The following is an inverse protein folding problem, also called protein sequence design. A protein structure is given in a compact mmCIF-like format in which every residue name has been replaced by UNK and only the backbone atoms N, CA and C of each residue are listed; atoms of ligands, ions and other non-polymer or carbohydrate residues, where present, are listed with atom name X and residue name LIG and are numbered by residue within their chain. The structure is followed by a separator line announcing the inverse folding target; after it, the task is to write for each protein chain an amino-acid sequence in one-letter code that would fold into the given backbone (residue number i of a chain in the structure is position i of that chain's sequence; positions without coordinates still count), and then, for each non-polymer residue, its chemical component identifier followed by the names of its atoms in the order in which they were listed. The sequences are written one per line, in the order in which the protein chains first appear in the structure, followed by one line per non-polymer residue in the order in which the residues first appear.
data_IF_925944659123
#
_entry.id   IF_925944659123
#
_cell.length_a   1.000
_cell.length_b   1.000
_cell.length_c   1.000
_cell.angle_alpha   90.00
_cell.angle_beta   90.00
_cell.angle_gamma   90.00
#
_symmetry.space_group_name_H-M   'P 1'
#
loop_
_entity.id
_entity.type
_entity.pdbx_description
1 polymer ?
#
# COMPACT_ATOMS: atom_id res chain seq x y z
N UNK A 1 -9.48 8.37 -11.20
CA UNK A 1 -8.05 8.89 -10.32
C UNK A 1 -7.46 10.34 -9.98
N UNK A 2 -7.69 11.07 -11.13
CA UNK A 2 -7.00 12.23 -11.17
C UNK A 2 -7.94 13.22 -10.38
N UNK A 3 -9.39 12.94 -9.82
CA UNK A 3 -9.96 13.93 -9.41
C UNK A 3 -9.58 13.68 -7.74
N UNK A 4 -9.20 12.24 -7.58
CA UNK A 4 -7.91 12.06 -6.03
C UNK A 4 -6.72 13.12 -6.02
N UNK A 5 -6.31 12.99 -6.94
CA UNK A 5 -5.26 13.41 -6.71
C UNK A 5 -5.04 14.93 -7.58
N UNK A 6 -6.31 15.89 -7.59
CA UNK A 6 -6.27 17.25 -7.50
C UNK A 6 -6.84 17.48 -6.21
N UNK A 7 -7.48 16.88 -5.51
CA UNK A 7 -8.04 17.05 -4.24
C UNK A 7 -7.84 16.80 -3.51
N UNK A 8 -7.57 15.08 -2.73
CA UNK A 8 -7.35 14.37 -2.08
C UNK A 8 -5.86 14.53 -1.39
N UNK A 9 -4.55 14.49 -2.44
CA UNK A 9 -3.58 14.12 -2.20
C UNK A 9 -3.02 15.90 -1.96
N UNK A 10 -2.33 15.89 -0.76
CA UNK A 10 -1.73 16.95 0.03
C UNK A 10 -0.26 16.45 0.55
N UNK A 11 0.89 16.91 -0.69
CA UNK A 11 2.03 16.31 -0.82
C UNK A 11 2.97 17.02 0.38
N UNK A 12 2.66 18.54 0.16
CA UNK A 12 3.26 19.46 1.24
C UNK A 12 2.71 19.07 2.30
N UNK A 13 1.64 18.22 2.93
CA UNK A 13 1.31 17.98 4.37
C UNK A 13 1.64 16.92 4.35
N UNK A 14 1.70 15.87 3.41
CA UNK A 14 2.46 14.24 3.83
C UNK A 14 0.88 13.69 4.04
N UNK A 15 -0.55 14.02 3.11
CA UNK A 15 -1.61 13.99 3.55
C UNK A 15 -2.30 13.41 2.26
N UNK A 16 -2.99 11.90 2.58
CA UNK A 16 -4.41 11.61 1.71
C UNK A 16 -5.67 11.63 2.20
N UNK A 17 -6.63 12.80 1.97
CA UNK A 17 -8.17 13.00 3.22
C UNK A 17 -8.59 12.17 2.31
N UNK A 18 -9.53 12.17 3.25
CA UNK A 18 -10.93 11.11 2.42
C UNK A 18 -11.72 12.12 1.94
N UNK A 19 -11.81 13.09 2.49
CA UNK A 19 -12.95 13.99 1.40
C UNK A 19 -12.51 15.98 1.92
N UNK A 20 -13.09 16.51 0.97
CA UNK A 20 -12.52 17.78 0.76
C UNK A 20 -13.72 18.62 0.14
N UNK A 21 -14.11 19.45 1.22
CA UNK A 21 -13.90 20.05 2.31
C UNK A 21 -15.06 19.61 3.38
N UNK A 22 -13.93 19.33 4.73
CA UNK A 22 -14.91 18.66 5.88
C UNK A 22 -15.91 19.37 6.12
N UNK A 23 -16.92 18.66 7.17
CA UNK A 23 -18.30 18.96 7.16
C UNK A 23 -18.25 19.92 8.60
N UNK A 24 -18.20 20.79 8.52
CA UNK A 24 -17.88 22.17 9.35
C UNK A 24 -19.89 22.93 9.57
N UNK A 25 -19.99 23.82 8.43
CA UNK A 25 -21.27 24.95 8.45
C UNK A 25 -22.14 23.62 6.87
N UNK A 26 -22.47 23.11 7.57
CA UNK A 26 -23.33 22.27 6.35
C UNK A 26 -25.32 22.51 6.70
N UNK A 27 -26.08 22.45 5.56
CA UNK A 27 -27.06 22.86 5.57
C UNK A 27 -27.99 21.35 5.95
N UNK A 28 -27.28 20.13 5.08
CA UNK A 28 -27.77 19.12 5.55
C UNK A 28 -27.39 18.18 6.28
N UNK A 29 -27.52 17.48 7.42
CA UNK A 29 -26.99 16.65 8.06
C UNK A 29 -26.17 15.07 8.11
N UNK A 30 -25.05 15.56 8.39
CA UNK A 30 -24.23 14.42 7.56
C UNK A 30 -24.45 13.12 8.40
N UNK A 31 -24.90 13.08 9.54
CA UNK A 31 -25.14 12.22 10.66
C UNK A 31 -24.10 12.25 11.82
N UNK A 32 -23.15 11.34 12.32
CA UNK A 32 -22.27 11.48 13.22
C UNK A 32 -21.04 12.04 13.01
N UNK A 33 -20.71 12.02 11.70
CA UNK A 33 -19.54 12.16 10.83
C UNK A 33 -19.40 13.74 11.38
N UNK A 34 -20.31 14.69 11.56
CA UNK A 34 -19.99 16.50 12.24
C UNK A 34 -19.92 16.21 13.28
N UNK A 35 -19.51 14.97 14.22
CA UNK A 35 -19.22 14.90 15.64
C UNK A 35 -18.11 15.20 15.43
N UNK A 36 -17.20 14.81 14.33
CA UNK A 36 -15.92 14.27 14.47
C UNK A 36 -15.60 16.62 14.06
N UNK A 37 -14.45 17.23 15.11
CA UNK A 37 -13.73 18.51 14.53
C UNK A 37 -13.10 17.96 13.17
N UNK A 38 -13.58 19.45 12.37
CA UNK A 38 -13.12 19.68 10.63
C UNK A 38 -11.73 18.90 10.80
N UNK A 39 -11.15 18.35 9.75
CA UNK A 39 -9.49 17.24 9.39
C UNK A 39 -9.46 16.52 10.79
N UNK A 40 -10.40 16.03 11.16
CA UNK A 40 -10.50 14.77 12.19
C UNK A 40 -10.75 13.43 12.29
N UNK A 41 -10.14 12.18 11.76
CA UNK A 41 -10.96 10.85 11.47
C UNK A 41 -11.57 11.13 10.25
N UNK A 42 -12.78 10.49 9.97
CA UNK A 42 -14.31 10.26 9.23
C UNK A 42 -14.21 11.87 8.60
N UNK A 43 -14.38 12.66 9.35
CA UNK A 43 -14.67 14.75 8.78
C UNK A 43 -13.53 15.17 8.25
N UNK A 44 -13.13 14.30 6.90
CA UNK A 44 -11.92 15.00 6.21
C UNK A 44 -10.86 15.41 6.32
N UNK A 45 -10.08 13.84 7.35
CA UNK A 45 -8.57 13.71 7.98
C UNK A 45 -8.28 12.89 6.70
N UNK A 46 -7.19 12.33 6.76
CA UNK A 46 -6.18 10.95 6.48
C UNK A 46 -7.01 10.15 7.07
N UNK A 47 -8.28 9.18 6.52
CA UNK A 47 -8.52 8.40 7.03
C UNK A 47 -7.72 6.95 6.91
N UNK A 48 -6.93 6.36 7.10
CA UNK A 48 -5.63 6.24 7.03
C UNK A 48 -6.61 4.35 5.76
N UNK A 49 -7.38 3.66 6.74
CA UNK A 49 -7.92 3.03 5.87
C UNK A 49 -8.25 3.11 4.51
N UNK A 50 -9.20 3.67 4.50
CA UNK A 50 -9.47 4.40 2.67
C UNK A 50 -8.33 4.90 1.77
N UNK A 51 -7.33 5.71 2.61
CA UNK A 51 -5.99 6.65 2.13
C UNK A 51 -5.44 5.01 0.93
N UNK A 52 -5.34 3.67 1.85
CA UNK A 52 -4.80 2.54 1.31
C UNK A 52 -5.30 2.32 0.58
N UNK A 53 -7.06 1.59 0.16
CA UNK A 53 -7.47 1.42 -0.70
C UNK A 53 -7.00 2.28 -2.16
N UNK A 54 -7.31 3.65 -1.31
CA UNK A 54 -6.50 4.36 -2.84
C UNK A 54 -5.03 4.42 -3.36
N UNK A 55 -4.44 3.90 -3.01
CA UNK A 55 -2.99 2.60 -3.61
C UNK A 55 -3.27 1.60 -4.04
N UNK A 56 -4.24 0.58 -3.33
CA UNK A 56 -4.65 -0.52 -3.86
C UNK A 56 -5.14 0.03 -5.45
N UNK A 57 -6.14 0.80 -5.59
CA UNK A 57 -6.90 0.72 -6.84
C UNK A 57 -5.67 1.76 -7.60
N UNK A 58 -4.80 2.41 -7.93
CA UNK A 58 -3.65 2.84 -8.53
C UNK A 58 -2.57 1.81 -8.95
N UNK A 59 -2.93 1.32 -7.86
CA UNK A 59 -1.95 0.01 -8.52
C UNK A 59 -2.98 -1.12 -9.54
N UNK A 60 -4.40 -1.10 -9.08
CA UNK A 60 -5.40 -2.16 -9.98
C UNK A 60 -5.36 -1.74 -10.93
N UNK A 61 -5.08 -0.20 -11.44
CA UNK A 61 -5.18 0.52 -12.74
C UNK A 61 -3.82 0.41 -13.16
N UNK A 62 -2.87 -0.34 -12.99
CA UNK A 62 -1.12 -0.55 -13.49
C UNK A 62 -0.10 1.16 -13.24
N UNK A 63 -0.94 1.45 -12.46
CA UNK A 63 0.61 2.55 -12.17
C UNK A 63 0.94 2.37 -10.78
N UNK A 64 1.99 2.03 -10.97
CA UNK A 64 2.97 1.59 -9.68
C UNK A 64 3.72 2.76 -9.11
N UNK A 65 3.83 3.52 -10.24
CA UNK A 65 4.97 4.48 -9.42
C UNK A 65 3.75 5.38 -8.64
N UNK A 66 2.65 5.74 -9.06
CA UNK A 66 1.60 6.08 -8.06
C UNK A 66 1.41 5.50 -6.61
N UNK A 67 0.73 4.29 -7.00
CA UNK A 67 0.72 3.52 -5.49
C UNK A 67 1.79 3.41 -4.69
N UNK A 68 3.06 2.89 -5.46
CA UNK A 68 4.54 3.12 -4.67
C UNK A 68 4.63 4.57 -3.96
N UNK A 69 4.31 5.64 -4.63
CA UNK A 69 4.67 7.18 -3.94
C UNK A 69 3.66 7.04 -2.86
N UNK A 70 2.52 6.77 -3.09
CA UNK A 70 1.34 7.18 -1.87
C UNK A 70 1.26 6.27 -0.90
N UNK A 71 1.57 4.75 -0.95
CA UNK A 71 2.05 4.22 0.02
C UNK A 71 2.99 4.58 0.73
N UNK A 72 4.49 5.17 0.30
CA UNK A 72 5.44 6.00 1.13
C UNK A 72 4.74 6.89 1.64
N UNK A 73 3.97 7.48 1.08
CA UNK A 73 3.08 9.17 2.00
C UNK A 73 2.22 8.35 3.00
N UNK A 74 1.80 7.58 3.29
CA UNK A 74 1.28 6.54 3.79
C UNK A 74 1.80 6.47 5.27
N UNK A 75 3.15 6.08 5.02
CA UNK A 75 4.20 5.36 5.96
C UNK A 75 4.77 6.11 6.69
N UNK A 76 4.40 5.76 8.07
CA UNK A 76 4.61 6.38 9.10
C UNK A 76 6.16 6.54 9.16
N UNK A 77 6.75 5.87 9.08
CA UNK A 77 8.18 6.22 9.25
C UNK A 77 8.97 7.42 8.43
N UNK A 78 8.37 7.66 7.19
CA UNK A 78 8.46 9.24 6.66
C UNK A 78 8.34 10.16 7.41
N UNK A 79 6.85 9.80 8.33
CA UNK A 79 6.36 11.23 8.75
C UNK A 79 7.48 11.38 9.56
N UNK A 80 7.99 10.57 10.53
CA UNK A 80 9.05 10.70 11.91
C UNK A 80 10.75 10.31 11.36
N UNK A 81 11.00 10.95 10.11
CA UNK A 81 12.38 10.72 9.55
C UNK A 81 13.01 11.72 10.20
N UNK A 82 12.87 13.07 10.64
CA UNK A 82 13.19 13.94 11.28
C UNK A 82 12.90 14.59 12.74
N UNK A 83 13.28 15.50 13.79
CA UNK A 83 13.10 15.81 14.38
C UNK A 83 11.90 16.46 14.84
N UNK A 84 11.56 17.70 13.48
CA UNK A 84 10.27 18.51 13.55
C UNK A 84 9.42 17.42 13.05
N UNK A 85 9.62 16.63 12.08
CA UNK A 85 8.61 15.20 11.43
C UNK A 85 7.98 14.61 12.88
N UNK A 86 9.00 14.18 13.44
CA UNK A 86 8.38 13.07 14.83
C UNK A 86 7.40 14.13 15.73
N UNK A 87 8.32 15.52 15.83
CA UNK A 87 7.57 17.14 16.74
C UNK A 87 6.28 16.66 16.66
N UNK A 88 5.87 16.81 14.79
CA UNK A 88 4.24 17.43 14.18
C UNK A 88 3.49 15.76 14.29
N UNK A 89 4.60 14.71 14.16
CA UNK A 89 3.12 13.28 13.94
C UNK A 89 2.85 13.09 15.30
N UNK A 90 3.79 12.90 16.03
CA UNK A 90 3.56 12.82 17.52
C UNK A 90 2.74 11.32 17.93
N UNK A 91 3.09 10.42 17.39
CA UNK A 91 2.74 8.89 17.65
C UNK A 91 3.90 8.35 17.12
N UNK A 92 3.62 6.74 17.41
CA UNK A 92 4.70 5.90 17.41
C UNK A 92 5.05 5.64 15.49
N UNK A 93 6.43 5.56 15.34
CA UNK A 93 6.89 5.40 14.01
C UNK A 93 6.69 4.30 13.26
N UNK A 94 6.18 3.08 14.20
CA UNK A 94 6.02 2.02 13.54
C UNK A 94 4.95 1.40 13.97
N UNK A 95 3.96 2.37 14.06
CA UNK A 95 2.65 2.00 13.90
C UNK A 95 1.70 2.83 13.09
N UNK A 96 0.42 1.94 12.25
CA UNK A 96 0.05 2.32 11.11
C UNK A 96 -1.18 3.37 12.40
N UNK A 97 -0.82 4.51 12.39
CA UNK A 97 -2.15 5.34 12.72
C UNK A 97 -3.43 5.20 11.82
N UNK A 98 -4.59 5.48 12.57
CA UNK A 98 -6.15 5.23 12.07
C UNK A 98 -6.21 6.15 11.37
N UNK A 99 -5.84 7.47 12.00
CA UNK A 99 -6.11 8.57 10.68
C UNK A 99 -5.08 9.83 11.39
N UNK A 100 -4.88 10.75 10.34
CA UNK A 100 -3.83 11.93 10.24
C UNK A 100 -4.44 13.29 10.53
N UNK A 101 -4.28 14.18 11.16
CA UNK A 101 -5.08 15.26 10.96
C UNK A 101 -4.82 16.32 10.17
N UNK A 102 -5.63 17.03 9.07
CA UNK A 102 -5.75 17.68 8.53
C UNK A 102 -5.42 18.85 8.65
N UNK A 103 -6.59 19.36 9.56
CA UNK A 103 -6.88 20.78 9.86
C UNK A 103 -6.18 21.69 10.36
N UNK A 104 -5.06 22.83 10.74
CA UNK A 104 -4.87 23.87 11.69
C UNK A 104 -5.43 23.90 13.17
N UNK A 105 -4.96 24.14 14.14
CA UNK A 105 -3.30 23.63 14.31
C UNK A 105 -2.56 22.67 13.98
N UNK A 106 -3.23 21.56 13.56
CA UNK A 106 -2.67 20.18 13.75
C UNK A 106 -2.36 19.11 12.61
N UNK A 107 -2.53 20.03 11.47
CA UNK A 107 -1.85 19.30 10.44
C UNK A 107 -0.75 17.82 10.06
N UNK A 108 -0.87 17.23 10.22
CA UNK A 108 0.37 15.87 10.17
C UNK A 108 0.19 15.29 11.00
N UNK A 109 -0.58 15.86 12.16
CA UNK A 109 -0.27 14.68 13.72
C UNK A 109 -1.05 14.04 13.29
N UNK A 110 -0.69 12.43 14.26
CA UNK A 110 -1.20 11.46 14.08
C UNK A 110 -2.14 11.38 15.20
N UNK A 111 -3.35 10.39 14.88
CA UNK A 111 -4.72 10.23 15.71
C UNK A 111 -4.39 9.20 16.69
N UNK A 112 -5.48 8.23 16.19
CA UNK A 112 -5.28 6.78 16.97
C UNK A 112 -4.27 5.90 16.49
N UNK A 113 -3.56 5.63 17.04
CA UNK A 113 -2.76 4.21 16.71
C UNK A 113 -3.08 3.09 17.55
N UNK A 114 -2.60 1.68 16.94
CA UNK A 114 -2.67 0.37 17.34
C UNK A 114 -3.93 -0.04 16.93
N UNK A 115 -4.83 0.12 15.62
CA UNK A 115 -5.94 0.33 15.18
C UNK A 115 -5.11 -1.10 14.35
N UNK A 116 -5.90 -2.08 14.14
CA UNK A 116 -5.31 -2.83 13.15
C UNK A 116 -5.81 -3.49 11.77
N UNK A 117 -6.78 -2.66 12.07
CA UNK A 117 -7.69 -2.64 10.35
C UNK A 117 -6.63 -2.13 9.36
N UNK A 118 -6.40 -1.02 9.78
CA UNK A 118 -5.80 0.13 8.52
C UNK A 118 -4.21 -0.46 8.62
N UNK A 119 -3.75 -1.03 9.37
CA UNK A 119 -2.33 -1.58 9.64
C UNK A 119 -2.30 -3.13 8.42
N UNK A 120 -3.56 -3.82 8.66
CA UNK A 120 -4.03 -5.10 7.94
C UNK A 120 -4.05 -4.61 6.43
N UNK A 121 -4.54 -3.91 6.24
CA UNK A 121 -4.66 -3.11 4.43
C UNK A 121 -3.38 -2.50 4.36
N UNK A 122 -2.56 -1.96 5.19
CA UNK A 122 -1.58 -1.77 4.52
C UNK A 122 -0.54 -2.51 4.10
N UNK A 123 -0.32 -3.63 5.23
CA UNK A 123 0.51 -4.52 4.82
C UNK A 123 -0.24 -5.41 3.43
N UNK A 124 -1.27 -5.35 3.58
CA UNK A 124 -1.90 -6.27 1.92
C UNK A 124 -1.67 -5.45 0.65
N UNK A 125 -1.74 -4.49 1.01
CA UNK A 125 -1.54 -3.13 -0.08
C UNK A 125 -0.11 -3.37 -0.53
N UNK A 126 1.16 -3.25 0.15
CA UNK A 126 2.13 -3.46 -0.09
C UNK A 126 2.49 -4.75 -0.45
N UNK A 127 1.89 -5.76 0.13
CA UNK A 127 2.34 -7.75 -0.18
C UNK A 127 1.66 -7.96 -1.70
N UNK A 128 -0.01 -7.61 -1.52
CA UNK A 128 -0.94 -8.07 -2.47
C UNK A 128 -0.88 -7.61 -3.77
N UNK A 129 -1.04 -5.70 -3.59
CA UNK A 129 -0.84 -4.71 -4.79
C UNK A 129 0.28 -4.33 -5.61
N UNK A 130 1.14 -4.30 -4.30
CA UNK A 130 2.50 -3.36 -5.28
C UNK A 130 3.35 -4.59 -5.47
N UNK A 131 3.80 -5.71 -4.66
CA UNK A 131 4.46 -6.60 -4.65
C UNK A 131 3.97 -8.18 -5.55
N UNK A 132 2.68 -7.84 -5.40
CA UNK A 132 1.35 -8.89 -6.33
C UNK A 132 1.58 -10.40 -6.19
N UNK A 133 2.03 -10.22 -4.54
CA UNK A 133 1.98 -11.76 -4.47
C UNK A 133 1.30 -12.21 -3.48
N UNK A 134 0.08 -13.26 -3.75
CA UNK A 134 -1.31 -13.59 -3.09
C UNK A 134 -1.40 -15.24 -3.36
N UNK A 135 -1.35 -15.66 -2.49
CA UNK A 135 -2.11 -16.54 -2.58
C UNK A 135 -3.41 -17.26 -2.50
N UNK A 136 -3.65 -18.44 -3.32
CA UNK A 136 -4.67 -18.66 -4.20
C UNK A 136 -4.90 -20.20 -4.34
N UNK A 137 -5.48 -20.70 -2.92
CA UNK A 137 -5.75 -22.00 -2.89
C UNK A 137 -4.19 -22.49 -2.92
N UNK A 138 -3.71 -23.36 -3.52
CA UNK A 138 -2.58 -24.12 -3.55
C UNK A 138 -1.33 -23.30 -4.24
N UNK A 139 -2.01 -22.39 -5.09
CA UNK A 139 -1.25 -21.76 -6.19
C UNK A 139 -0.72 -20.18 -5.33
N UNK A 140 0.57 -19.44 -5.73
CA UNK A 140 1.32 -18.39 -5.62
C UNK A 140 0.98 -17.89 -7.11
N UNK A 141 -0.08 -16.82 -6.70
CA UNK A 141 -0.05 -15.54 -8.26
C UNK A 141 0.93 -14.80 -7.89
N UNK A 142 1.77 -14.08 -9.04
CA UNK A 142 2.32 -13.00 -8.84
C UNK A 142 2.42 -12.39 -10.01
N UNK A 143 1.86 -11.40 -9.65
CA UNK A 143 1.33 -10.05 -10.56
C UNK A 143 1.50 -9.25 -9.96
N UNK A 144 2.75 -8.12 -10.19
CA UNK A 144 3.77 -7.09 -9.37
C UNK A 144 2.84 -5.78 -9.96
N UNK A 145 2.91 -4.99 -9.28
CA UNK A 145 2.67 -3.41 -9.87
C UNK A 145 3.73 -2.46 -9.45
N UNK A 146 5.10 -2.53 -9.52
CA UNK A 146 6.07 -1.99 -8.96
C UNK A 146 6.30 -0.46 -9.47
N UNK A 147 7.20 0.52 -8.86
CA UNK A 147 7.66 1.49 -10.21
C UNK A 147 8.56 1.37 -10.64
N UNK A 148 8.69 2.04 -11.84
CA UNK A 148 9.46 1.73 -13.27
C UNK A 148 10.65 1.34 -13.32
N UNK A 149 11.19 2.36 -12.12
CA UNK A 149 12.44 2.40 -12.06
C UNK A 149 13.41 1.33 -10.75
N UNK A 150 12.47 0.34 -10.64
CA UNK A 150 12.47 -0.68 -9.38
C UNK A 150 13.02 -1.77 -10.44
N UNK A 151 14.70 -2.01 -10.74
CA UNK A 151 15.26 -3.38 -11.69
C UNK A 151 14.68 -4.26 -10.75
N UNK A 152 14.03 -4.57 -10.16
CA UNK A 152 13.21 -5.76 -9.62
C UNK A 152 12.99 -5.88 -7.77
N UNK A 153 12.75 -7.45 -7.23
CA UNK A 153 12.67 -7.39 -6.09
C UNK A 153 12.85 -9.03 -5.41
N UNK A 154 12.95 -9.25 -4.30
CA UNK A 154 13.16 -10.72 -4.03
C UNK A 154 12.10 -11.15 -2.30
N UNK A 155 11.22 -11.70 -2.69
CA UNK A 155 10.37 -12.19 -1.44
C UNK A 155 11.63 -13.93 -1.10
N UNK A 156 11.36 -14.06 0.27
CA UNK A 156 11.30 -15.40 0.42
C UNK A 156 9.55 -15.73 1.08
N UNK A 157 9.18 -16.61 0.57
CA UNK A 157 8.08 -17.07 0.85
C UNK A 157 8.01 -18.80 1.58
N UNK A 158 7.43 -18.73 2.58
CA UNK A 158 6.96 -20.13 3.24
C UNK A 158 5.68 -20.56 3.18
N UNK A 159 5.60 -21.79 2.87
CA UNK A 159 4.75 -22.77 2.63
C UNK A 159 4.87 -23.93 3.34
N UNK A 160 3.90 -23.83 4.91
CA UNK A 160 4.27 -25.05 5.71
C UNK A 160 6.07 -24.90 5.80
N UNK A 161 6.36 -26.64 5.12
CA UNK A 161 7.86 -26.45 5.42
C UNK A 161 8.89 -26.25 4.52
N UNK A 162 7.90 -26.01 3.40
CA UNK A 162 8.80 -25.72 2.01
C UNK A 162 9.09 -24.14 2.00
N UNK A 163 10.10 -23.86 1.18
CA UNK A 163 10.34 -22.28 1.33
C UNK A 163 10.76 -22.35 -0.49
N UNK A 164 9.95 -20.90 -0.74
CA UNK A 164 10.02 -19.86 -1.57
C UNK A 164 10.60 -19.15 -1.94
N UNK A 165 12.02 -18.91 -2.76
CA UNK A 165 12.94 -17.79 -2.81
C UNK A 165 11.93 -17.11 -4.51
N UNK A 166 11.55 -16.08 -4.39
CA UNK A 166 10.88 -14.94 -5.01
C UNK A 166 11.54 -13.94 -5.88
N UNK A 167 12.16 -14.28 -7.30
CA UNK A 167 13.45 -13.12 -7.67
C UNK A 167 12.51 -12.52 -9.16
N UNK A 168 11.81 -11.62 -8.17
CA UNK A 168 11.24 -10.53 -9.76
C UNK A 168 12.37 -9.70 -10.45
N UNK A 169 12.47 -9.69 -12.10
CA UNK A 169 13.29 -8.75 -12.71
C UNK A 169 12.27 -7.86 -13.47
N UNK A 170 12.66 -6.36 -13.76
CA UNK A 170 12.10 -5.82 -14.40
C UNK A 170 13.42 -5.18 -15.15
N UNK A 171 13.41 -5.86 -16.46
CA UNK A 171 14.81 -5.12 -17.46
C UNK A 171 14.11 -4.37 -18.52
N UNK A 172 12.72 -4.22 -18.31
CA UNK A 172 12.70 -2.85 -19.38
C UNK A 172 11.77 -1.76 -18.49
N UNK A 173 12.21 -1.63 -17.81
CA UNK A 173 11.24 -0.45 -16.87
C UNK A 173 9.78 -0.31 -16.53
N UNK A 174 9.17 -1.76 -16.47
CA UNK A 174 7.89 -1.80 -16.60
C UNK A 174 7.16 -1.42 -15.26
N UNK A 175 5.67 -1.12 -15.47
CA UNK A 175 5.03 -1.59 -13.79
C UNK A 175 4.51 -2.60 -13.51
N UNK A 176 3.99 -2.85 -14.91
CA UNK A 176 3.42 -4.38 -14.69
C UNK A 176 3.47 -5.02 -16.10
N UNK A 177 3.25 -6.40 -15.75
CA UNK A 177 3.04 -7.22 -16.99
C UNK A 177 4.12 -8.11 -16.80
N UNK A 178 4.13 -9.78 -16.50
CA UNK A 178 4.67 -11.09 -16.16
C UNK A 178 4.83 -11.48 -17.72
N UNK A 179 6.18 -11.64 -18.14
CA UNK A 179 6.34 -12.11 -19.57
C UNK A 179 7.03 -13.22 -19.52
N UNK A 180 7.73 -13.82 -17.89
CA UNK A 180 7.76 -15.07 -17.94
C UNK A 180 8.32 -15.26 -16.28
N UNK A 181 7.65 -16.71 -16.15
CA UNK A 181 7.48 -17.52 -15.20
C UNK A 181 8.49 -18.73 -14.97
N UNK A 182 9.20 -18.94 -14.33
CA UNK A 182 9.54 -20.31 -14.14
C UNK A 182 10.10 -20.78 -12.93
N UNK A 183 9.85 -22.30 -12.43
CA UNK A 183 9.86 -23.02 -10.94
C UNK A 183 11.01 -24.03 -11.28
N UNK A 184 11.81 -23.65 -10.50
CA UNK A 184 13.46 -24.56 -10.80
C UNK A 184 14.12 -24.49 -11.57
N UNK A 185 14.09 -23.47 -12.50
CA UNK A 185 14.57 -23.74 -14.24
C UNK A 185 13.17 -23.68 -15.35
N UNK A 186 12.51 -24.42 -14.51
CA UNK A 186 11.28 -25.17 -15.61
C UNK A 186 9.96 -23.89 -16.23
N UNK A 187 10.14 -23.35 -17.39
CA UNK A 187 9.06 -22.19 -17.47
C UNK A 187 7.16 -23.29 -17.13
N UNK A 188 6.50 -21.96 -16.49
CA UNK A 188 5.03 -22.63 -16.29
C UNK A 188 4.25 -22.18 -17.11
N UNK A 189 4.54 -22.40 -18.40
CA UNK A 189 3.57 -21.73 -19.25
C UNK A 189 2.24 -22.05 -19.52
N UNK A 190 1.40 -20.37 -19.21
CA UNK A 190 0.05 -20.20 -19.18
C UNK A 190 -0.66 -21.16 -18.30
N UNK A 191 0.24 -21.34 -17.01
CA UNK A 191 -0.46 -21.43 -15.59
C UNK A 191 -0.61 -20.11 -14.91
N UNK A 192 -1.82 -20.25 -13.90
CA UNK A 192 -2.74 -18.82 -13.21
C UNK A 192 -1.33 -18.64 -11.81
N UNK A 193 -0.21 -19.26 -11.76
CA UNK A 193 0.47 -19.17 -10.57
C UNK A 193 1.74 -20.41 -10.31
N UNK A 194 2.05 -20.85 -9.47
CA UNK A 194 3.58 -21.10 -9.47
C UNK A 194 2.59 -22.10 -8.01
N UNK A 195 2.79 -23.57 -8.64
CA UNK A 195 2.06 -24.62 -7.69
C UNK A 195 2.82 -25.05 -6.59
N UNK A 196 1.98 -24.78 -5.37
CA UNK A 196 3.18 -24.72 -3.98
C UNK A 196 2.98 -26.15 -3.30
N UNK A 197 3.99 -26.51 -2.58
CA UNK A 197 4.19 -27.94 -2.39
C UNK A 197 4.58 -27.95 -0.88
N UNK A 198 4.21 -29.00 -0.22
CA UNK A 198 5.04 -28.81 1.15
C UNK A 198 5.82 -30.55 1.24
N UNK A 199 7.18 -30.28 0.59
CA UNK A 199 7.72 -31.24 0.42
C UNK A 199 9.53 -30.86 1.87
N UNK A 200 9.21 -29.68 2.16
CA UNK A 200 10.48 -29.31 3.16
C UNK A 200 11.43 -29.19 2.34
N UNK A 201 11.18 -28.75 0.85
CA UNK A 201 12.55 -28.48 0.12
C UNK A 201 12.65 -26.73 0.09
N UNK A 202 13.68 -25.99 -0.60
CA UNK A 202 13.59 -24.93 -1.35
C UNK A 202 13.35 -24.85 -2.72
N UNK A 203 12.83 -23.94 -3.03
CA UNK A 203 12.28 -23.63 -4.22
C UNK A 203 12.49 -22.50 -4.73
N UNK A 204 13.24 -22.55 -5.82
CA UNK A 204 13.47 -21.24 -6.81
C UNK A 204 12.68 -20.42 -7.86
N UNK A 205 11.94 -19.22 -7.82
CA UNK A 205 10.96 -19.10 -8.69
C UNK A 205 11.51 -17.39 -9.30
N UNK A 206 11.42 -17.68 -10.48
CA UNK A 206 12.40 -16.84 -11.59
C UNK A 206 11.03 -15.41 -11.91
N UNK A 207 10.30 -14.61 -12.19
CA UNK A 207 9.67 -13.70 -12.80
C UNK A 207 10.32 -12.94 -13.16
N UNK A 208 9.99 -12.89 -14.96
CA UNK A 208 10.07 -11.40 -15.44
C UNK A 208 9.04 -10.38 -15.71
N UNK A 209 9.20 -9.00 -16.10
CA UNK A 209 8.34 -7.97 -16.38
C UNK A 209 8.35 -7.66 -17.56
N UNK A 210 7.55 -7.19 -18.54
CA UNK A 210 7.98 -7.10 -19.92
C UNK A 210 6.81 -6.24 -20.71
#
# INVERSE_FOLDING_TARGET
MAAVDDHLVRLDAGLLLLFTPPFDDTVLEPGYIKGYVPGVRENGGQYTHAAVWTVIAFAALGDGDRAAELFALLNPINHARTPAGAERYKVEPYVIAADVYAEPPHVGRGGWTWYTGSAGWMYRAGLESILGIRLRGTHLVIDPCIPQAWAGFRVAFRYHDARYVIRVENPHGVSRGVTALELNGVALGGQAGVPLVNDGGSHDVRVVLG
#
